data_IF_318228767821
#
_entry.id   IF_318228767821
#
_cell.length_a   1.000
_cell.length_b   1.000
_cell.length_c   1.000
_cell.angle_alpha   90.00
_cell.angle_beta   90.00
_cell.angle_gamma   90.00
#
_symmetry.space_group_name_H-M   'P 1'
#
loop_
_entity.id
_entity.type
_entity.pdbx_description
1 polymer ?
#
# COMPACT_ATOMS: atom_id res chain seq x y z
N UNK A 1 -5.29 0.33 -22.91
CA UNK A 1 -4.02 -0.64 -24.29
C UNK A 1 -3.59 -1.45 -22.99
N UNK A 2 -3.71 -2.92 -23.04
CA UNK A 2 -3.01 -3.83 -22.25
C UNK A 2 -1.32 -4.10 -22.75
N UNK A 3 -0.38 -3.54 -21.89
CA UNK A 3 1.05 -4.06 -22.08
C UNK A 3 1.15 -5.29 -21.93
N UNK A 4 2.13 -5.94 -22.45
CA UNK A 4 2.33 -7.25 -22.48
C UNK A 4 3.64 -6.80 -21.99
N UNK A 5 4.43 -8.07 -20.59
CA UNK A 5 6.17 -7.93 -21.02
C UNK A 5 6.20 -9.45 -21.24
N UNK A 6 7.47 -9.20 -21.46
CA UNK A 6 8.22 -10.59 -22.03
C UNK A 6 8.92 -11.13 -21.02
N UNK A 7 8.71 -12.17 -20.42
CA UNK A 7 9.17 -12.97 -19.72
C UNK A 7 10.39 -14.11 -19.86
N UNK A 8 11.44 -13.28 -20.47
CA UNK A 8 12.84 -14.17 -20.30
C UNK A 8 13.27 -15.70 -19.37
N UNK A 9 13.78 -16.62 -19.64
CA UNK A 9 14.29 -17.58 -18.63
C UNK A 9 15.70 -16.44 -17.91
N UNK A 10 15.75 -16.87 -16.84
CA UNK A 10 17.31 -16.46 -16.22
C UNK A 10 18.03 -17.32 -16.31
N UNK A 11 18.83 -16.97 -16.82
CA UNK A 11 20.01 -18.28 -17.29
C UNK A 11 21.00 -18.89 -16.12
N UNK A 12 21.10 -18.40 -14.61
CA UNK A 12 21.71 -18.77 -13.59
C UNK A 12 21.11 -18.90 -12.28
N UNK A 13 21.49 -19.28 -11.31
CA UNK A 13 21.20 -19.35 -9.70
C UNK A 13 20.70 -17.77 -9.35
N UNK A 14 19.71 -17.24 -9.12
CA UNK A 14 19.52 -16.40 -8.09
C UNK A 14 19.30 -16.65 -6.93
N UNK A 15 20.39 -15.14 -6.04
CA UNK A 15 20.10 -15.40 -4.93
C UNK A 15 20.49 -13.59 -4.70
N UNK A 16 19.94 -13.68 -3.48
CA UNK A 16 19.74 -11.51 -2.81
C UNK A 16 18.77 -11.72 -1.96
N UNK A 17 18.76 -10.63 -1.21
CA UNK A 17 17.80 -10.08 -0.33
C UNK A 17 16.79 -8.69 -1.18
N UNK A 18 16.06 -8.40 -1.00
CA UNK A 18 15.29 -7.21 -1.37
C UNK A 18 13.65 -7.22 -0.65
N UNK A 19 13.44 -5.82 0.44
CA UNK A 19 12.70 -5.45 0.90
C UNK A 19 11.82 -5.11 0.14
N UNK A 20 10.54 -5.98 0.01
CA UNK A 20 9.75 -5.73 -0.73
C UNK A 20 8.48 -4.42 -0.14
N UNK A 21 7.45 -3.74 -0.83
CA UNK A 21 6.93 -2.98 -0.35
C UNK A 21 5.31 -3.50 0.73
N UNK A 22 5.50 -2.90 1.26
CA UNK A 22 3.80 -3.34 2.22
C UNK A 22 3.03 -3.71 1.65
N UNK A 23 2.02 -4.90 2.54
CA UNK A 23 0.86 -5.36 1.57
C UNK A 23 -0.14 -4.56 1.40
N UNK A 24 -1.04 -4.71 0.44
CA UNK A 24 -2.13 -3.66 0.25
C UNK A 24 -3.23 -3.97 1.13
N UNK A 25 -3.65 -5.30 1.05
CA UNK A 25 -4.45 -5.40 2.50
C UNK A 25 -4.55 -5.41 3.65
N UNK A 26 -3.07 -5.33 3.89
CA UNK A 26 -2.59 -4.64 5.66
C UNK A 26 -2.66 -3.24 5.58
N UNK A 27 -2.14 -2.27 4.37
CA UNK A 27 -2.91 -1.35 3.83
C UNK A 27 -3.70 -0.33 4.49
N UNK A 28 -4.73 -1.16 3.71
CA UNK A 28 -5.98 -0.84 3.68
C UNK A 28 -6.96 -1.34 5.34
N UNK A 29 -6.16 -2.29 5.96
CA UNK A 29 -6.98 -2.84 7.03
C UNK A 29 -6.29 -1.32 8.13
N UNK A 30 -4.96 -1.32 8.35
CA UNK A 30 -4.42 -0.31 9.07
C UNK A 30 -5.25 1.21 8.95
N UNK A 31 -5.78 1.21 7.74
CA UNK A 31 -5.66 2.99 7.50
C UNK A 31 -7.29 3.43 8.61
N UNK A 32 -8.09 1.99 7.90
CA UNK A 32 -9.31 1.73 8.73
C UNK A 32 -9.34 1.84 10.30
N UNK A 33 -8.49 1.01 10.94
CA UNK A 33 -8.48 0.76 12.12
C UNK A 33 -8.05 2.14 12.60
N UNK A 34 -7.17 2.58 12.17
CA UNK A 34 -6.52 4.09 12.35
C UNK A 34 -7.65 5.08 12.61
N UNK A 35 -8.73 5.10 11.42
CA UNK A 35 -10.08 6.01 11.66
C UNK A 35 -10.49 5.58 12.88
N UNK A 36 -10.51 4.59 13.64
CA UNK A 36 -11.56 4.03 14.45
C UNK A 36 -10.92 4.21 15.95
N UNK A 37 -9.57 4.77 15.68
CA UNK A 37 -8.55 4.62 16.83
C UNK A 37 -8.83 5.81 18.11
N UNK A 38 -10.13 6.76 17.27
CA UNK A 38 -10.53 7.80 18.39
C UNK A 38 -9.62 9.08 18.98
N UNK A 39 -8.20 8.49 18.31
CA UNK A 39 -6.68 9.84 18.74
C UNK A 39 -6.13 9.23 17.00
N UNK A 40 -4.64 10.60 17.53
CA UNK A 40 -4.05 10.32 16.71
C UNK A 40 -3.36 9.14 15.88
N UNK A 41 -2.98 8.60 15.06
CA UNK A 41 -2.46 7.01 15.06
C UNK A 41 -1.17 6.91 13.45
N UNK A 42 0.00 6.72 14.01
CA UNK A 42 0.75 7.11 12.86
C UNK A 42 1.24 5.33 12.60
N UNK A 43 1.21 5.75 10.99
CA UNK A 43 1.17 4.73 10.27
C UNK A 43 2.85 4.12 9.32
N UNK A 44 3.58 3.09 9.33
CA UNK A 44 4.59 3.27 8.59
C UNK A 44 4.79 2.25 7.71
N UNK A 45 5.17 1.75 6.79
CA UNK A 45 5.31 0.76 5.15
C UNK A 45 4.05 0.96 4.91
N UNK A 46 3.10 1.62 4.71
CA UNK A 46 1.95 1.83 3.89
C UNK A 46 2.48 1.35 2.69
N UNK A 47 1.58 0.47 1.53
CA UNK A 47 1.68 0.76 0.31
C UNK A 47 1.75 1.47 -0.65
N UNK A 48 1.82 2.30 -1.24
CA UNK A 48 1.57 3.34 -2.32
C UNK A 48 1.10 2.41 -3.66
N UNK A 49 -0.75 3.10 -3.59
CA UNK A 49 -1.14 2.14 -4.92
C UNK A 49 -2.26 2.90 -4.58
N UNK A 50 -2.80 2.26 -6.49
CA UNK A 50 -4.34 3.18 -6.65
C UNK A 50 -5.32 2.80 -5.17
N UNK A 51 -5.66 1.27 -5.26
CA UNK A 51 -6.21 0.45 -3.99
C UNK A 51 -6.43 1.50 -2.55
N UNK A 52 -4.67 1.50 -2.20
CA UNK A 52 -4.67 2.72 -1.11
C UNK A 52 -4.92 3.78 -1.47
N UNK A 53 -4.77 4.58 -2.07
CA UNK A 53 -4.83 5.87 -2.00
C UNK A 53 -6.31 6.52 -2.43
N UNK A 54 -6.90 5.19 -3.54
CA UNK A 54 -8.34 5.70 -3.50
C UNK A 54 -9.32 5.55 -1.70
N UNK A 55 -8.81 4.17 -0.34
CA UNK A 55 -8.97 4.41 0.56
C UNK A 55 -8.67 5.70 1.26
N UNK A 56 -7.75 6.34 0.84
CA UNK A 56 -7.17 7.67 1.77
C UNK A 56 -8.31 8.15 1.11
N UNK A 57 -8.43 9.04 0.18
CA UNK A 57 -9.27 9.95 -0.38
C UNK A 57 -10.68 9.52 -0.22
N UNK A 58 -10.78 8.18 0.24
CA UNK A 58 -12.33 8.14 0.76
C UNK A 58 -12.53 8.47 2.38
N UNK A 59 -11.49 8.22 3.41
CA UNK A 59 -11.74 8.26 4.47
C UNK A 59 -11.27 10.17 5.12
N UNK A 60 -10.96 10.63 3.31
CA UNK A 60 -10.67 12.62 3.92
C UNK A 60 -12.01 12.80 3.61
N UNK A 61 -12.74 11.94 2.70
CA UNK A 61 -14.40 12.63 1.74
C UNK A 61 -14.60 12.55 3.13
N UNK A 62 -14.76 11.35 3.96
CA UNK A 62 -15.45 11.24 5.10
C UNK A 62 -15.10 11.81 6.46
N UNK A 63 -14.14 13.08 6.44
CA UNK A 63 -13.72 14.28 6.91
C UNK A 63 -12.51 13.92 7.85
N UNK A 64 -11.96 12.62 7.73
CA UNK A 64 -10.71 12.30 8.16
C UNK A 64 -9.69 12.94 7.91
N UNK A 65 -9.07 13.78 8.88
CA UNK A 65 -7.71 14.38 8.04
C UNK A 65 -6.58 13.40 8.57
N UNK A 66 -5.93 13.18 7.55
CA UNK A 66 -4.97 12.29 7.12
C UNK A 66 -3.88 13.06 6.62
N UNK A 67 -2.34 12.69 7.39
CA UNK A 67 -0.94 13.99 6.71
C UNK A 67 -0.10 12.47 6.02
N UNK A 68 0.36 12.52 5.47
CA UNK A 68 1.35 12.32 4.68
C UNK A 68 2.95 12.25 4.58
#
# INVERSE_FOLDING_TARGET
MTQFADIVPFPGACAGSIRVPGSKSISNRALLLAALCGGKVALSGILRSDDVDLMVCALESLGLGIEA
#
